data_IF_476149833388
#
_entry.id   IF_476149833388
#
_cell.length_a   1.000
_cell.length_b   1.000
_cell.length_c   1.000
_cell.angle_alpha   90.00
_cell.angle_beta   90.00
_cell.angle_gamma   90.00
#
_symmetry.space_group_name_H-M   'P 1'
#
loop_
_entity.id
_entity.type
_entity.pdbx_description
1 polymer ?
#
# COMPACT_ATOMS: atom_id res chain seq x y z
N UNK A 1 4.53 6.87 -51.64
CA UNK A 1 5.46 7.52 -50.27
C UNK A 1 3.87 7.62 -48.99
N UNK A 2 3.50 6.35 -48.54
CA UNK A 2 2.80 6.49 -47.44
C UNK A 2 3.51 7.45 -46.26
N UNK A 3 3.05 8.69 -45.62
CA UNK A 3 3.16 8.92 -44.09
C UNK A 3 1.78 8.22 -43.70
N UNK A 4 2.13 7.18 -42.88
CA UNK A 4 1.17 6.55 -41.83
C UNK A 4 1.53 8.35 -40.49
N UNK A 5 0.70 9.09 -40.22
CA UNK A 5 0.78 9.85 -39.26
C UNK A 5 -0.35 8.86 -38.33
N UNK A 6 0.79 8.24 -37.11
CA UNK A 6 0.16 7.44 -36.15
C UNK A 6 0.03 8.22 -35.09
N UNK A 7 -0.93 9.14 -35.23
CA UNK A 7 -2.27 10.12 -34.00
C UNK A 7 -2.31 9.04 -32.95
N UNK A 8 -1.59 8.42 -31.97
CA UNK A 8 -1.28 8.09 -31.18
C UNK A 8 -2.72 9.02 -30.24
N UNK A 9 -3.35 8.14 -29.41
CA UNK A 9 -4.33 8.44 -28.88
C UNK A 9 -4.12 9.01 -27.26
N UNK A 10 -5.07 10.23 -26.94
CA UNK A 10 -4.94 10.59 -25.85
C UNK A 10 -4.61 10.18 -24.43
N UNK A 11 -3.46 10.98 -24.15
CA UNK A 11 -2.77 10.96 -22.61
C UNK A 11 -3.87 11.80 -21.78
N UNK A 12 -4.85 11.11 -20.98
CA UNK A 12 -5.56 11.64 -20.00
C UNK A 12 -5.00 11.25 -18.94
N UNK A 13 -3.98 12.51 -18.92
CA UNK A 13 -2.65 12.67 -17.48
C UNK A 13 -3.64 12.86 -16.56
N UNK A 14 -3.64 11.85 -15.39
CA UNK A 14 -4.19 11.98 -14.10
C UNK A 14 -2.99 13.22 -13.11
N UNK A 15 -3.58 14.18 -13.19
CA UNK A 15 -2.86 15.52 -12.39
C UNK A 15 -3.36 14.82 -10.92
N UNK A 16 -2.08 15.22 -10.00
CA UNK A 16 -2.38 14.61 -8.42
C UNK A 16 -1.81 15.77 -8.24
N UNK A 17 -2.01 16.53 -6.96
CA UNK A 17 -1.12 17.27 -6.23
C UNK A 17 -0.92 16.42 -4.67
N UNK A 18 0.13 16.47 -4.52
CA UNK A 18 0.64 15.89 -3.27
C UNK A 18 1.65 16.92 -2.18
N UNK A 19 0.73 17.19 -0.84
CA UNK A 19 1.26 17.97 0.01
C UNK A 19 0.95 17.38 1.30
N UNK A 20 2.16 18.20 2.30
CA UNK A 20 1.98 17.72 3.66
C UNK A 20 1.44 18.45 4.42
N UNK A 21 0.45 18.00 5.72
CA UNK A 21 0.13 19.09 6.63
C UNK A 21 0.13 18.44 7.99
N UNK A 22 -0.27 19.38 9.05
CA UNK A 22 -0.60 18.85 10.28
C UNK A 22 -1.90 18.46 10.27
N UNK A 23 -2.52 17.90 11.65
CA UNK A 23 -3.99 17.52 11.78
C UNK A 23 -3.85 18.74 12.83
N UNK A 24 -4.58 19.83 13.39
CA UNK A 24 -4.86 20.73 14.30
C UNK A 24 -5.71 20.31 15.30
N UNK A 25 -5.98 20.99 16.73
CA UNK A 25 -6.49 20.32 17.23
C UNK A 25 -8.20 19.96 17.10
N UNK A 26 -8.38 20.66 16.35
CA UNK A 26 -10.16 20.55 16.26
C UNK A 26 -10.06 19.20 15.09
N UNK A 27 -9.00 18.66 14.73
CA UNK A 27 -9.32 17.52 13.55
C UNK A 27 -9.21 18.10 12.01
N UNK A 28 -8.70 19.98 12.25
CA UNK A 28 -8.74 20.24 10.79
C UNK A 28 -7.49 20.01 9.96
N UNK A 29 -7.34 20.23 8.68
CA UNK A 29 -6.43 19.81 8.01
C UNK A 29 -6.73 21.25 7.45
N UNK A 30 -5.44 21.87 7.16
CA UNK A 30 -5.76 23.48 6.06
C UNK A 30 -4.67 22.67 4.66
N UNK A 31 -5.78 22.85 3.66
CA UNK A 31 -5.31 22.44 2.06
C UNK A 31 -5.04 23.96 1.45
N UNK A 32 -3.24 23.73 0.68
CA UNK A 32 -2.84 24.90 0.05
C UNK A 32 -3.98 25.21 -0.45
N UNK A 33 -4.00 26.97 -1.29
CA UNK A 33 -4.48 26.95 -2.21
C UNK A 33 -4.20 26.25 -3.59
N UNK A 34 -5.24 25.49 -4.12
CA UNK A 34 -5.52 25.11 -5.20
C UNK A 34 -6.50 25.52 -6.45
N UNK A 35 -6.50 26.33 -6.66
CA UNK A 35 -7.66 27.46 -7.35
C UNK A 35 -7.51 26.88 -8.84
N UNK A 36 -6.58 26.17 -9.30
CA UNK A 36 -6.68 25.53 -10.71
C UNK A 36 -7.69 24.54 -10.43
N UNK A 37 -7.98 23.85 -10.03
CA UNK A 37 -9.31 22.99 -9.55
C UNK A 37 -10.49 23.24 -9.38
N UNK A 38 -10.86 24.53 -9.49
CA UNK A 38 -11.99 25.16 -8.49
C UNK A 38 -13.25 24.51 -9.82
N UNK A 39 -14.46 24.42 -8.88
CA UNK A 39 -15.18 23.59 -9.66
C UNK A 39 -15.11 22.50 -10.42
N UNK A 40 -14.37 21.83 -10.21
CA UNK A 40 -14.11 20.06 -10.50
C UNK A 40 -14.17 19.58 -9.55
N UNK A 41 -14.70 18.12 -9.59
CA UNK A 41 -14.83 16.60 -8.58
C UNK A 41 -13.46 16.58 -8.63
N UNK A 42 -12.96 16.37 -7.26
CA UNK A 42 -11.93 15.87 -6.77
C UNK A 42 -11.68 14.83 -5.98
N UNK A 43 -10.87 13.60 -6.36
CA UNK A 43 -10.23 12.83 -5.22
C UNK A 43 -9.85 12.92 -3.92
N UNK A 44 -9.91 12.93 -2.91
CA UNK A 44 -9.08 13.32 -1.62
C UNK A 44 -8.30 11.99 -0.90
N UNK A 45 -6.89 12.01 -1.35
CA UNK A 45 -6.56 10.34 -0.40
C UNK A 45 -5.40 11.07 0.84
N UNK A 46 -6.13 11.35 1.86
CA UNK A 46 -5.05 11.07 3.55
C UNK A 46 -4.76 9.90 3.70
N UNK A 47 -3.21 10.31 3.86
CA UNK A 47 -2.05 9.54 4.61
C UNK A 47 -1.71 9.48 5.77
N UNK A 48 -1.66 9.44 6.51
CA UNK A 48 -1.30 9.78 8.25
C UNK A 48 0.07 8.51 7.97
N UNK A 49 1.18 9.60 8.22
CA UNK A 49 2.33 9.15 8.58
C UNK A 49 2.60 9.09 9.84
N UNK A 50 2.70 7.95 10.92
CA UNK A 50 2.90 8.16 11.60
C UNK A 50 3.97 8.16 12.37
N UNK A 51 4.37 8.99 13.47
CA UNK A 51 5.56 9.72 13.66
C UNK A 51 6.43 8.68 13.74
N UNK A 52 7.47 8.83 13.10
CA UNK A 52 9.12 7.80 13.40
C UNK A 52 9.37 7.41 14.77
N UNK A 53 8.43 6.78 15.60
CA UNK A 53 8.72 6.05 16.73
C UNK A 53 9.45 4.95 17.00
N UNK A 54 10.10 4.51 15.24
CA UNK A 54 11.03 3.89 15.09
C UNK A 54 12.46 4.35 15.52
N UNK A 55 12.46 5.89 15.59
CA UNK A 55 13.54 6.34 16.35
C UNK A 55 13.81 5.71 18.23
N UNK A 56 12.52 5.36 18.43
CA UNK A 56 12.55 5.01 19.94
C UNK A 56 12.64 3.51 20.20
N UNK A 57 12.06 2.77 19.05
CA UNK A 57 11.90 1.35 18.69
C UNK A 57 13.17 0.57 18.09
N UNK A 58 14.02 1.47 17.35
CA UNK A 58 14.89 1.02 16.86
C UNK A 58 15.96 -0.12 17.38
N UNK A 59 15.77 0.04 18.73
CA UNK A 59 16.95 -1.06 19.31
C UNK A 59 15.85 -2.20 19.61
N UNK A 60 14.90 -2.81 19.24
CA UNK A 60 14.63 -4.41 19.16
C UNK A 60 14.10 -4.48 17.43
N UNK A 61 15.21 -5.10 17.01
CA UNK A 61 15.14 -5.76 15.76
C UNK A 61 14.62 -6.96 15.96
N UNK A 62 13.37 -6.69 15.17
CA UNK A 62 12.51 -8.11 15.41
C UNK A 62 13.20 -9.35 15.14
N UNK A 63 13.58 -10.19 15.51
CA UNK A 63 14.40 -11.96 14.71
C UNK A 63 13.53 -12.49 14.02
N UNK A 64 14.01 -13.08 13.46
CA UNK A 64 13.44 -13.96 12.76
C UNK A 64 12.66 -15.05 13.18
N UNK A 65 13.19 -15.63 14.32
CA UNK A 65 12.11 -16.38 15.25
C UNK A 65 10.70 -15.58 16.18
N UNK A 66 11.02 -13.88 15.89
CA UNK A 66 9.53 -13.34 16.13
C UNK A 66 9.05 -13.63 14.85
N UNK A 67 9.57 -13.28 13.52
CA UNK A 67 8.63 -13.33 12.14
C UNK A 67 8.17 -14.52 12.24
N UNK A 68 8.82 -15.99 12.29
CA UNK A 68 8.30 -17.13 12.30
C UNK A 68 7.65 -17.22 13.14
N UNK A 69 7.27 -17.49 14.19
CA UNK A 69 5.95 -17.28 15.85
C UNK A 69 4.96 -16.68 15.35
N UNK A 70 5.30 -15.17 14.47
CA UNK A 70 3.82 -14.83 14.14
C UNK A 70 3.09 -15.32 12.93
N UNK A 71 3.97 -15.95 12.01
CA UNK A 71 3.97 -16.27 11.08
C UNK A 71 2.98 -17.65 10.96
N UNK A 72 4.26 -18.88 11.76
CA UNK A 72 3.60 -20.24 12.10
C UNK A 72 2.42 -20.22 13.05
N UNK A 73 1.91 -19.02 13.52
CA UNK A 73 0.71 -19.39 14.13
C UNK A 73 -0.78 -19.61 12.80
N UNK A 74 -0.97 -19.14 12.10
CA UNK A 74 -1.32 -20.01 10.98
C UNK A 74 -1.45 -21.83 10.70
N UNK A 75 -0.17 -22.17 10.92
CA UNK A 75 0.47 -23.63 10.92
C UNK A 75 -0.14 -24.40 12.61
N UNK A 76 -0.76 -23.62 13.62
CA UNK A 76 -0.82 -24.36 14.36
C UNK A 76 -1.87 -25.48 14.60
N UNK A 77 -1.33 -26.78 14.80
CA UNK A 77 -2.43 -27.75 14.50
C UNK A 77 -2.81 -28.50 13.14
N UNK A 78 -1.42 -28.05 12.28
CA UNK A 78 -1.74 -28.89 10.98
C UNK A 78 -0.28 -29.36 11.24
N UNK A 79 -0.52 -30.92 11.30
CA UNK A 79 0.55 -32.15 10.98
C UNK A 79 1.45 -31.78 9.44
N UNK A 80 2.36 -31.25 8.88
CA UNK A 80 2.97 -30.61 8.05
C UNK A 80 2.96 -31.69 6.61
N UNK A 81 3.39 -33.01 7.66
CA UNK A 81 3.32 -34.47 6.75
C UNK A 81 2.01 -35.00 6.22
N UNK A 82 1.12 -34.43 6.88
CA UNK A 82 -0.14 -34.72 6.37
C UNK A 82 -0.91 -33.93 5.21
N UNK A 83 -0.70 -32.51 5.30
CA UNK A 83 -0.80 -31.08 4.44
C UNK A 83 -0.03 -31.61 3.22
N UNK A 84 1.12 -32.34 3.31
CA UNK A 84 1.92 -32.63 2.09
C UNK A 84 1.34 -34.16 1.32
N UNK A 85 0.61 -35.09 1.95
CA UNK A 85 0.47 -35.98 1.68
C UNK A 85 -1.26 -35.77 0.79
N UNK A 86 -2.09 -34.89 1.34
CA UNK A 86 -3.20 -34.16 0.51
C UNK A 86 -3.10 -33.96 -0.56
N UNK A 87 -1.65 -32.84 -0.51
CA UNK A 87 -1.68 -32.03 -2.07
C UNK A 87 -1.01 -33.01 -2.94
N UNK A 88 0.04 -34.01 -2.40
CA UNK A 88 0.43 -34.97 -3.46
C UNK A 88 -0.79 -35.67 -4.01
N UNK A 89 -1.78 -36.31 -3.52
CA UNK A 89 -2.75 -37.26 -3.52
C UNK A 89 -3.32 -35.79 -4.86
N UNK A 90 -4.15 -35.11 -4.44
CA UNK A 90 -4.76 -33.97 -5.34
C UNK A 90 -4.00 -33.40 -6.66
N UNK A 91 -2.61 -33.74 -6.74
CA UNK A 91 -1.67 -33.24 -7.93
C UNK A 91 -1.89 -34.16 -8.72
N UNK A 92 -1.81 -35.49 -8.41
CA UNK A 92 -1.25 -36.50 -9.03
C UNK A 92 -2.28 -37.44 -9.11
N UNK A 93 -3.48 -37.58 -8.90
CA UNK A 93 -4.83 -38.30 -9.07
C UNK A 93 -4.71 -37.62 -10.96
#
# INVERSE_FOLDING_TARGET
>A
MMRHKEEFDADWAVEAYKFESVVLEDGIIQIPEISQFAHRPVEVFIVFKQPDTRRVDAQKRQTMTQFLSKWTGFLKGVDPDDVKLEYLQEKYE
#
